data_IF_066525839576
#
_entry.id   IF_066525839576
#
_cell.length_a   1.000
_cell.length_b   1.000
_cell.length_c   1.000
_cell.angle_alpha   90.00
_cell.angle_beta   90.00
_cell.angle_gamma   90.00
#
_symmetry.space_group_name_H-M   'P 1'
#
loop_
_entity.id
_entity.type
_entity.pdbx_description
1 polymer ?
#
# COMPACT_ATOMS: atom_id res chain seq x y z
N UNK A 1 5.10 -0.80 -8.43
CA UNK A 1 4.58 -0.61 -6.87
C UNK A 1 3.40 0.31 -6.86
N UNK A 2 3.26 1.34 -7.11
CA UNK A 2 2.12 2.14 -7.04
C UNK A 2 2.58 3.70 -7.92
N UNK A 3 0.63 4.20 -8.14
CA UNK A 3 1.05 5.39 -8.71
C UNK A 3 -0.56 5.67 -8.73
N UNK A 4 -0.71 7.15 -8.07
CA UNK A 4 -2.12 7.58 -8.36
C UNK A 4 -2.12 7.96 -9.94
N UNK A 5 -3.34 7.66 -10.58
CA UNK A 5 -3.84 8.40 -12.25
C UNK A 5 -5.16 9.04 -11.87
N UNK A 6 -4.63 10.25 -12.03
CA UNK A 6 -6.45 11.15 -12.29
C UNK A 6 -6.99 11.36 -13.47
N UNK A 7 -8.17 11.20 -13.27
CA UNK A 7 -9.06 11.19 -13.97
C UNK A 7 -9.77 12.47 -14.26
N UNK A 8 -9.89 13.34 -15.58
CA UNK A 8 -11.59 14.18 -15.37
C UNK A 8 -12.25 13.34 -16.46
N UNK A 9 -13.41 13.02 -16.20
CA UNK A 9 -14.69 12.89 -17.12
C UNK A 9 -15.14 14.06 -18.00
N UNK A 10 -15.48 14.02 -19.24
CA UNK A 10 -16.14 15.09 -19.75
C UNK A 10 -17.68 14.65 -19.55
N UNK A 11 -18.32 15.29 -20.31
CA UNK A 11 -20.21 15.10 -20.27
C UNK A 11 -20.59 14.15 -21.48
N UNK A 12 -19.88 13.82 -21.90
CA UNK A 12 -19.82 12.41 -23.26
C UNK A 12 -19.40 10.77 -22.13
N UNK A 13 -18.94 10.95 -20.61
CA UNK A 13 -18.82 9.97 -20.28
C UNK A 13 -17.62 9.60 -20.39
N UNK A 14 -16.70 10.10 -21.13
CA UNK A 14 -15.05 9.80 -21.30
C UNK A 14 -14.28 10.19 -20.88
N UNK A 15 -13.58 9.39 -19.82
CA UNK A 15 -11.83 10.26 -19.04
C UNK A 15 -10.71 10.15 -19.70
N UNK A 16 -10.12 10.75 -19.18
CA UNK A 16 -8.97 11.73 -19.77
C UNK A 16 -7.89 11.48 -18.43
N UNK A 17 -7.19 11.26 -18.79
CA UNK A 17 -5.85 11.18 -17.71
C UNK A 17 -5.21 13.16 -17.93
N UNK A 18 -5.20 13.44 -16.56
CA UNK A 18 -5.20 14.67 -16.37
C UNK A 18 -3.55 14.69 -15.65
N UNK A 19 -3.03 13.66 -14.43
CA UNK A 19 -2.07 13.36 -13.82
C UNK A 19 -1.95 11.78 -13.59
N UNK A 20 -0.63 11.66 -13.40
CA UNK A 20 0.03 10.32 -13.20
C UNK A 20 1.38 10.56 -11.83
N UNK A 21 0.58 10.80 -10.51
CA UNK A 21 1.07 10.61 -9.44
C UNK A 21 2.41 10.27 -9.69
N UNK A 22 3.96 9.16 -9.57
CA UNK A 22 4.42 8.00 -8.92
C UNK A 22 4.23 7.75 -7.55
N UNK A 23 4.35 9.71 -6.85
CA UNK A 23 4.56 9.28 -5.43
C UNK A 23 3.43 10.10 -4.37
N UNK A 24 2.47 9.35 -4.41
CA UNK A 24 1.01 9.87 -4.01
C UNK A 24 1.24 9.85 -2.49
N UNK A 25 0.27 10.76 -1.41
CA UNK A 25 0.31 10.51 -0.31
C UNK A 25 0.32 9.40 0.19
N UNK A 26 0.41 8.85 1.57
CA UNK A 26 0.65 7.40 2.05
C UNK A 26 0.09 8.09 3.80
N UNK A 27 -0.46 8.90 3.66
CA UNK A 27 -1.10 8.60 4.90
C UNK A 27 -2.62 8.18 5.59
N UNK A 28 -2.67 7.11 6.33
CA UNK A 28 -4.04 5.97 6.79
C UNK A 28 -5.09 7.25 6.53
N UNK A 29 -5.06 8.28 6.99
CA UNK A 29 -6.15 9.11 7.76
C UNK A 29 -6.60 9.97 6.63
N UNK A 30 -5.80 10.39 5.69
CA UNK A 30 -6.06 11.52 4.81
C UNK A 30 -5.59 11.34 3.59
N UNK A 31 -4.72 10.78 2.78
CA UNK A 31 -4.47 10.53 1.25
C UNK A 31 -5.03 9.82 0.79
N UNK A 32 -5.53 9.84 -0.71
CA UNK A 32 -6.48 9.15 -1.15
C UNK A 32 -5.87 7.79 -1.43
N UNK A 33 -4.43 7.18 -1.51
CA UNK A 33 -4.29 5.92 -2.04
C UNK A 33 -5.15 5.55 -0.72
N UNK A 34 -4.55 5.26 0.49
CA UNK A 34 -4.91 4.18 1.48
C UNK A 34 -6.62 4.61 1.18
N UNK A 35 -6.90 5.57 1.43
CA UNK A 35 -8.66 5.55 1.10
C UNK A 35 -9.29 4.79 0.00
N UNK A 36 -8.92 4.73 -1.30
CA UNK A 36 -9.07 4.35 -2.88
C UNK A 36 -9.15 2.74 -2.12
N UNK A 37 -7.79 2.50 -1.74
CA UNK A 37 -7.39 1.22 -1.64
C UNK A 37 -8.39 0.52 -0.32
N UNK A 38 -8.57 0.99 0.59
CA UNK A 38 -9.37 0.58 1.77
C UNK A 38 -10.85 0.67 1.34
N UNK A 39 -11.30 1.55 0.34
CA UNK A 39 -12.68 1.16 -0.44
C UNK A 39 -12.65 0.05 -1.25
N UNK A 40 -11.87 -0.44 -2.21
CA UNK A 40 -11.76 -1.51 -3.00
C UNK A 40 -11.51 -2.97 -1.59
N UNK A 41 -11.45 -2.94 -0.29
CA UNK A 41 -11.34 -3.39 0.75
C UNK A 41 -10.20 -4.14 1.28
N UNK A 42 -9.25 -3.24 0.51
CA UNK A 42 -7.97 -3.45 1.32
C UNK A 42 -7.77 -2.73 2.97
N UNK A 43 -6.70 -2.88 3.15
CA UNK A 43 -6.15 -2.39 4.67
C UNK A 43 -4.78 -1.76 4.26
N UNK A 44 -4.84 -0.75 5.42
CA UNK A 44 -3.61 0.43 5.26
C UNK A 44 -2.32 -1.10 5.69
N UNK A 45 -2.29 -1.60 6.25
CA UNK A 45 -1.06 -2.64 6.46
C UNK A 45 -0.64 -3.58 5.21
N UNK A 46 -1.82 -3.93 4.72
CA UNK A 46 -1.52 -4.71 3.07
C UNK A 46 -1.42 -3.75 1.98
N UNK A 47 -1.95 -2.82 2.35
CA UNK A 47 -0.93 -1.66 1.08
C UNK A 47 0.37 -1.52 1.26
N UNK A 48 0.67 -0.96 2.43
CA UNK A 48 2.44 -1.27 2.63
C UNK A 48 2.62 -2.12 2.61
N UNK A 49 2.50 -3.61 3.24
CA UNK A 49 3.44 -4.60 2.83
C UNK A 49 3.25 -4.97 0.82
N UNK A 50 2.45 -4.68 0.20
CA UNK A 50 2.38 -4.55 -1.14
C UNK A 50 3.29 -3.92 -1.94
N UNK A 51 3.61 -2.60 -1.56
CA UNK A 51 4.77 -1.82 -1.47
C UNK A 51 5.92 -2.19 -1.59
N UNK A 52 6.37 -2.69 0.00
CA UNK A 52 7.10 -2.97 0.29
C UNK A 52 7.76 -4.14 -0.52
N UNK A 53 7.19 -5.32 -0.81
CA UNK A 53 7.38 -6.66 -1.37
C UNK A 53 7.59 -6.11 -2.70
N UNK A 54 7.23 -5.19 -3.71
CA UNK A 54 7.07 -4.86 -4.82
C UNK A 54 8.83 -4.17 -4.94
N UNK A 55 9.44 -3.38 -3.95
CA UNK A 55 10.66 -2.97 -3.64
C UNK A 55 11.84 -3.61 -2.98
N UNK A 56 10.94 -4.95 -2.60
CA UNK A 56 12.28 -5.53 -2.14
C UNK A 56 12.60 -6.48 -3.47
N UNK A 57 11.92 -7.02 -4.33
CA UNK A 57 11.82 -7.67 -5.54
C UNK A 57 12.30 -6.69 -6.55
N UNK A 58 11.99 -5.79 -6.59
CA UNK A 58 13.02 -5.00 -7.48
C UNK A 58 14.53 -4.54 -7.25
N UNK A 59 14.62 -4.81 -5.90
CA UNK A 59 15.92 -4.22 -5.70
C UNK A 59 16.90 -5.77 -5.46
N UNK A 60 16.34 -7.04 -5.69
CA UNK A 60 16.75 -8.40 -5.64
C UNK A 60 17.26 -8.48 -3.78
N UNK A 61 16.22 -8.08 -2.88
CA UNK A 61 16.39 -7.96 -1.91
C UNK A 61 15.36 -8.99 -0.88
N UNK A 62 16.04 -9.73 -0.22
CA UNK A 62 14.79 -10.64 -0.12
C UNK A 62 13.80 -10.28 1.32
N UNK A 63 13.16 -10.69 1.03
CA UNK A 63 11.78 -10.60 2.11
C UNK A 63 12.31 -10.68 3.51
N UNK A 64 11.83 -9.96 4.33
CA UNK A 64 12.65 -10.02 5.97
C UNK A 64 11.13 -11.78 6.08
N UNK A 65 11.82 -12.58 7.13
CA UNK A 65 11.18 -13.73 7.22
C UNK A 65 10.78 -13.09 8.97
N UNK A 66 9.44 -12.77 9.56
CA UNK A 66 8.62 -12.62 10.93
C UNK A 66 9.64 -13.45 12.03
N UNK A 67 10.38 -12.66 13.33
CA UNK A 67 11.33 -13.19 13.40
C UNK A 67 10.09 -14.27 14.61
N UNK A 68 10.18 -15.07 15.14
CA UNK A 68 9.83 -15.86 15.91
C UNK A 68 10.10 -15.07 17.41
N UNK A 69 8.86 -14.52 17.83
CA UNK A 69 8.67 -14.01 19.52
C UNK A 69 9.20 -15.12 20.19
N UNK A 70 10.27 -15.66 21.01
CA UNK A 70 10.35 -16.77 21.87
C UNK A 70 9.38 -16.21 23.43
N UNK A 71 8.35 -17.13 23.07
CA UNK A 71 7.12 -17.48 24.36
C UNK A 71 8.64 -17.56 25.30
N UNK A 72 8.37 -16.48 26.71
CA UNK A 72 8.72 -16.92 27.87
C UNK A 72 7.71 -17.67 28.53
N UNK A 73 7.49 -19.13 28.56
CA UNK A 73 6.70 -19.16 29.39
C UNK A 73 7.81 -18.86 30.52
N UNK A 74 6.78 -18.10 31.55
CA UNK A 74 7.15 -18.29 32.98
C UNK A 74 5.94 -19.27 33.48
N UNK A 75 6.97 -20.54 33.79
CA UNK A 75 6.84 -21.29 34.79
C UNK A 75 6.92 -20.85 36.30
N UNK A 76 5.69 -19.75 36.89
CA UNK A 76 6.20 -19.14 38.40
C UNK A 76 6.11 -20.79 39.06
N UNK A 77 7.13 -21.21 39.97
CA UNK A 77 7.08 -21.69 41.12
C UNK A 77 6.46 -21.27 42.32
#
# INVERSE_FOLDING_TARGET
>A
DIARVDFRQDISGAPKVIDINPLPGISEAYSDLPILYRMSGGSFPSLIKGILREAFQRQGLRWPRPSMKTRHCNAAR
#
